data_IF_837755296686
#
_entry.id   IF_837755296686
#
_cell.length_a   1.000
_cell.length_b   1.000
_cell.length_c   1.000
_cell.angle_alpha   90.00
_cell.angle_beta   90.00
_cell.angle_gamma   90.00
#
_symmetry.space_group_name_H-M   'P 1'
#
loop_
_entity.id
_entity.type
_entity.pdbx_description
1 polymer ?
#
# COMPACT_ATOMS: atom_id res chain seq x y z
N UNK A 1 -12.78 -2.54 -0.76
CA UNK A 1 -11.91 -3.74 -0.66
C UNK A 1 -12.53 -5.24 -1.37
N UNK A 2 -13.44 -5.29 -0.78
CA UNK A 2 -14.12 -6.41 -0.85
C UNK A 2 -14.23 -6.92 -1.65
N UNK A 3 -14.85 -6.23 -3.01
CA UNK A 3 -15.29 -6.00 -4.43
C UNK A 3 -14.41 -6.63 -5.24
N UNK A 4 -13.28 -6.34 -5.12
CA UNK A 4 -11.91 -6.28 -6.25
C UNK A 4 -11.56 -7.91 -5.78
N UNK A 5 -11.33 -8.08 -4.35
CA UNK A 5 -10.82 -9.69 -4.29
C UNK A 5 -11.56 -10.63 -4.77
N UNK A 6 -13.31 -10.06 -4.21
CA UNK A 6 -13.91 -11.17 -4.84
C UNK A 6 -14.45 -11.50 -6.30
N UNK A 7 -13.93 -10.36 -6.93
CA UNK A 7 -14.13 -10.58 -8.64
C UNK A 7 -12.91 -11.19 -8.82
N UNK A 8 -11.27 -11.11 -8.36
CA UNK A 8 -10.24 -11.81 -8.43
C UNK A 8 -10.70 -13.48 -8.08
N UNK A 9 -10.69 -13.86 -6.64
CA UNK A 9 -11.66 -15.02 -6.27
C UNK A 9 -12.29 -15.93 -7.30
N UNK A 10 -12.99 -15.26 -8.23
CA UNK A 10 -14.42 -15.70 -9.11
C UNK A 10 -13.05 -15.90 -10.27
N UNK A 11 -12.40 -15.18 -10.86
CA UNK A 11 -11.12 -14.96 -11.78
C UNK A 11 -10.28 -16.72 -11.91
N UNK A 12 -9.79 -16.57 -10.36
CA UNK A 12 -8.83 -17.86 -10.20
C UNK A 12 -9.75 -19.26 -9.93
N UNK A 13 -11.18 -19.03 -9.62
CA UNK A 13 -11.68 -20.22 -9.60
C UNK A 13 -11.94 -20.74 -11.15
N UNK A 14 -12.61 -20.34 -11.90
CA UNK A 14 -12.80 -20.40 -12.97
C UNK A 14 -11.89 -20.84 -13.80
N UNK A 15 -11.09 -19.41 -14.22
CA UNK A 15 -9.57 -20.21 -15.02
C UNK A 15 -8.49 -21.48 -14.74
N UNK A 16 -8.77 -21.65 -13.22
CA UNK A 16 -8.13 -22.78 -12.65
C UNK A 16 -6.41 -22.56 -12.87
N UNK A 17 -5.80 -21.14 -13.09
CA UNK A 17 -4.95 -20.58 -12.77
C UNK A 17 -4.59 -19.29 -12.14
N UNK A 18 -3.67 -18.65 -12.15
CA UNK A 18 -3.26 -17.24 -12.08
C UNK A 18 -3.53 -16.19 -12.60
N UNK A 19 -5.14 -16.20 -12.99
CA UNK A 19 -5.44 -15.39 -14.01
C UNK A 19 -6.00 -14.19 -13.66
N UNK A 20 -5.56 -12.95 -13.90
CA UNK A 20 -5.78 -11.54 -13.75
C UNK A 20 -6.26 -10.46 -14.91
N UNK A 21 -6.33 -11.12 -16.00
CA UNK A 21 -7.66 -11.01 -17.09
C UNK A 21 -8.33 -10.55 -16.92
N UNK A 22 -9.38 -10.04 -16.97
CA UNK A 22 -10.88 -9.39 -16.77
C UNK A 22 -11.42 -10.00 -18.98
N UNK A 23 -11.02 -11.00 -19.28
CA UNK A 23 -11.58 -11.25 -20.59
C UNK A 23 -13.48 -10.93 -21.17
N UNK A 24 -13.69 -10.94 -22.48
CA UNK A 24 -15.28 -10.52 -22.07
C UNK A 24 -16.20 -11.81 -21.48
N UNK A 25 -15.52 -12.81 -21.91
CA UNK A 25 -16.07 -14.35 -21.22
C UNK A 25 -16.32 -14.45 -20.04
N UNK A 26 -15.20 -13.91 -19.31
CA UNK A 26 -14.82 -13.70 -17.93
C UNK A 26 -15.89 -12.81 -17.40
N UNK A 27 -16.01 -11.52 -17.97
CA UNK A 27 -16.94 -10.34 -17.66
C UNK A 27 -18.51 -11.10 -17.51
N UNK A 28 -19.08 -11.47 -17.96
CA UNK A 28 -20.02 -12.16 -17.99
C UNK A 28 -20.14 -13.13 -16.84
N UNK A 29 -19.52 -14.02 -17.13
CA UNK A 29 -19.63 -15.60 -15.97
C UNK A 29 -19.35 -14.43 -14.58
N UNK A 30 -18.30 -13.51 -14.00
CA UNK A 30 -18.41 -12.83 -13.18
C UNK A 30 -19.38 -11.99 -12.87
N UNK A 31 -20.30 -11.02 -14.01
CA UNK A 31 -21.16 -11.00 -13.91
C UNK A 31 -22.97 -11.59 -13.08
N UNK A 32 -22.66 -12.82 -13.70
CA UNK A 32 -23.58 -13.78 -12.98
C UNK A 32 -23.41 -14.16 -11.81
N UNK A 33 -22.23 -14.59 -11.64
CA UNK A 33 -21.58 -14.79 -9.97
C UNK A 33 -22.00 -14.21 -8.88
N UNK A 34 -21.66 -12.65 -9.14
CA UNK A 34 -22.06 -11.49 -8.38
C UNK A 34 -23.18 -11.44 -8.64
N UNK A 35 -24.25 -11.73 -8.94
CA UNK A 35 -25.91 -11.54 -9.08
C UNK A 35 -26.47 -10.47 -9.61
N UNK A 36 -25.48 -9.41 -10.54
CA UNK A 36 -25.71 -8.17 -11.09
C UNK A 36 -27.21 -8.22 -11.54
N UNK A 37 -28.04 -7.28 -11.46
CA UNK A 37 -29.50 -7.23 -11.78
C UNK A 37 -29.25 -6.91 -13.59
N UNK A 38 -30.12 -7.41 -14.28
CA UNK A 38 -30.04 -7.21 -16.09
C UNK A 38 -30.94 -8.26 -16.44
N UNK A 39 -32.14 -7.65 -17.49
CA UNK A 39 -32.35 -9.11 -18.54
C UNK A 39 -31.49 -9.52 -19.54
N UNK A 40 -30.21 -9.24 -19.72
CA UNK A 40 -29.22 -9.33 -20.49
C UNK A 40 -27.73 -9.15 -20.33
N UNK A 41 -27.45 -10.13 -20.70
CA UNK A 41 -25.92 -10.50 -20.56
C UNK A 41 -24.94 -9.39 -20.65
N UNK A 42 -25.42 -8.48 -21.75
CA UNK A 42 -24.90 -6.95 -21.55
C UNK A 42 -24.76 -6.00 -20.65
N UNK A 43 -26.23 -5.97 -20.17
CA UNK A 43 -26.22 -5.25 -19.32
C UNK A 43 -26.05 -5.58 -17.97
N UNK A 44 -25.78 -6.38 -17.71
CA UNK A 44 -24.98 -7.08 -16.41
C UNK A 44 -23.37 -6.66 -16.72
N UNK A 45 -22.83 -7.08 -17.76
CA UNK A 45 -21.68 -6.43 -17.47
C UNK A 45 -21.40 -5.27 -17.92
N UNK A 46 -22.04 -4.71 -18.49
CA UNK A 46 -21.68 -2.73 -18.50
C UNK A 46 -22.13 -2.72 -16.78
N UNK A 47 -22.81 -2.79 -15.91
CA UNK A 47 -22.82 -2.44 -14.78
C UNK A 47 -21.79 -3.01 -13.65
N UNK A 48 -21.28 -4.65 -14.25
CA UNK A 48 -20.06 -4.78 -13.36
C UNK A 48 -18.92 -3.84 -13.78
N UNK A 49 -18.56 -3.55 -14.53
CA UNK A 49 -17.93 -3.04 -15.58
C UNK A 49 -18.16 -1.39 -14.89
N UNK A 50 -19.00 -0.62 -14.65
CA UNK A 50 -19.25 0.47 -13.89
C UNK A 50 -18.50 0.26 -12.40
N UNK A 51 -18.75 -0.59 -11.60
CA UNK A 51 -18.47 -0.94 -10.54
C UNK A 51 -17.12 -1.20 -10.64
N UNK A 52 -16.40 -2.19 -11.52
CA UNK A 52 -14.81 -2.32 -11.63
C UNK A 52 -13.94 -1.21 -11.63
N UNK A 53 -14.48 -0.06 -12.14
CA UNK A 53 -13.52 1.11 -12.95
C UNK A 53 -13.95 2.34 -11.40
N UNK A 54 -14.88 2.28 -11.16
CA UNK A 54 -15.08 2.94 -10.00
C UNK A 54 -13.98 2.12 -8.92
N UNK A 55 -14.14 0.93 -8.11
CA UNK A 55 -13.11 1.01 -7.24
C UNK A 55 -11.85 0.46 -7.65
N UNK A 56 -11.39 0.31 -9.02
CA UNK A 56 -10.11 0.27 -9.58
C UNK A 56 -9.51 1.67 -9.51
N UNK A 57 -10.77 3.11 -9.64
CA UNK A 57 -10.01 4.31 -9.75
C UNK A 57 -9.51 4.63 -8.56
N UNK A 58 -10.36 4.15 -7.49
CA UNK A 58 -9.70 4.58 -5.77
C UNK A 58 -8.73 4.03 -5.42
N UNK A 59 -8.30 2.92 -6.09
CA UNK A 59 -7.18 2.13 -5.53
C UNK A 59 -6.15 2.46 -6.71
N UNK A 60 -6.10 3.26 -7.62
CA UNK A 60 -5.10 3.98 -8.48
C UNK A 60 -4.58 5.27 -8.07
N UNK A 61 -5.96 5.74 -7.35
CA UNK A 61 -5.52 7.30 -6.43
C UNK A 61 -4.78 6.78 -5.39
N UNK A 62 -4.94 6.23 -4.34
CA UNK A 62 -4.44 5.88 -3.39
C UNK A 62 -3.08 5.03 -3.55
N UNK A 63 -3.18 4.50 -4.47
CA UNK A 63 -1.43 4.36 -5.15
C UNK A 63 -0.17 5.27 -5.65
N UNK A 64 -1.22 6.07 -6.25
CA UNK A 64 -0.01 7.60 -6.73
C UNK A 64 -0.10 8.31 -5.69
N UNK A 65 -0.75 8.33 -4.55
CA UNK A 65 -0.90 9.04 -3.25
C UNK A 65 0.32 8.50 -2.32
N UNK A 66 0.27 7.17 -2.34
CA UNK A 66 1.34 6.80 -1.61
C UNK A 66 2.47 7.02 -2.37
N UNK A 67 2.95 6.57 -3.65
CA UNK A 67 4.24 6.76 -4.48
C UNK A 67 4.49 8.34 -4.00
N UNK A 68 4.13 9.45 -4.07
CA UNK A 68 3.80 10.56 -3.82
C UNK A 68 4.76 10.98 -2.37
N UNK A 69 4.04 10.25 -1.78
CA UNK A 69 4.88 10.55 -0.08
C UNK A 69 5.86 9.49 0.62
N UNK A 70 5.64 8.62 -0.37
CA UNK A 70 6.93 7.41 -0.14
C UNK A 70 8.05 8.42 -0.17
N UNK A 71 9.08 8.01 0.87
CA UNK A 71 10.37 8.41 0.81
C UNK A 71 11.08 7.34 0.33
N UNK A 72 12.08 8.41 -0.52
CA UNK A 72 12.96 8.25 -1.00
C UNK A 72 14.29 7.79 -0.38
N UNK A 73 14.49 5.97 -0.38
CA UNK A 73 15.81 6.13 0.05
C UNK A 73 17.13 6.53 0.03
N UNK A 74 18.04 6.73 1.01
CA UNK A 74 18.89 7.34 0.71
C UNK A 74 20.20 6.84 1.59
N UNK A 75 20.13 5.73 2.51
CA UNK A 75 20.73 4.95 3.30
C UNK A 75 19.76 3.76 3.70
N UNK A 76 20.71 2.80 4.77
CA UNK A 76 20.66 1.76 5.25
C UNK A 76 19.29 2.62 6.68
N UNK A 77 18.06 1.64 6.25
CA UNK A 77 16.91 2.30 7.32
C UNK A 77 16.31 3.86 6.76
N UNK A 78 16.84 4.63 6.17
CA UNK A 78 16.84 6.16 6.21
C UNK A 78 16.05 6.62 4.42
N UNK A 79 15.19 7.15 4.75
CA UNK A 79 14.54 8.02 3.31
C UNK A 79 14.24 9.32 3.68
N UNK A 80 14.48 10.21 2.32
CA UNK A 80 14.05 11.48 2.21
C UNK A 80 12.86 11.84 1.94
N UNK A 81 12.31 12.29 2.51
CA UNK A 81 10.91 12.76 2.30
C UNK A 81 10.38 14.47 2.02
N UNK A 82 9.66 14.81 2.11
CA UNK A 82 8.85 16.74 2.02
C UNK A 82 9.52 16.92 3.06
N UNK A 83 9.48 16.69 4.28
CA UNK A 83 9.50 16.79 6.18
C UNK A 83 10.82 16.45 6.22
N UNK A 84 11.85 16.37 5.66
CA UNK A 84 13.15 16.02 5.71
C UNK A 84 13.34 14.12 5.64
N UNK A 85 14.88 13.75 6.79
CA UNK A 85 14.98 12.50 6.40
C UNK A 85 14.20 11.71 7.62
N UNK A 86 13.76 10.69 7.62
CA UNK A 86 12.64 9.08 8.39
C UNK A 86 13.12 8.69 8.17
N UNK A 87 13.13 7.54 9.12
CA UNK A 87 13.54 5.79 9.05
C UNK A 87 12.51 5.29 8.69
N UNK A 88 12.69 4.33 7.62
CA UNK A 88 12.14 3.54 7.12
C UNK A 88 11.44 2.08 7.77
N UNK A 89 12.46 1.89 8.79
CA UNK A 89 11.52 1.30 9.83
C UNK A 89 12.17 1.77 10.88
N UNK A 90 10.65 2.76 11.84
CA UNK A 90 10.90 2.85 13.15
C UNK A 90 11.17 2.10 14.16
N UNK A 91 10.65 0.70 14.33
CA UNK A 91 10.90 0.23 15.17
C UNK A 91 12.76 -0.63 15.13
N UNK A 92 13.03 -0.77 14.08
CA UNK A 92 14.90 -0.92 13.82
C UNK A 92 15.30 0.19 14.42
N UNK A 93 14.89 1.60 14.24
CA UNK A 93 15.80 2.70 14.48
C UNK A 93 16.06 2.65 15.89
N UNK A 94 14.58 2.88 16.29
CA UNK A 94 14.77 2.99 18.18
C UNK A 94 15.46 2.07 18.54
N UNK A 95 15.93 0.89 18.45
CA UNK A 95 16.95 -0.77 18.72
C UNK A 95 18.58 -0.17 18.22
N UNK A 96 18.71 0.73 17.26
CA UNK A 96 20.22 0.95 16.57
C UNK A 96 20.67 2.63 16.69
N UNK A 97 20.81 2.96 17.63
CA UNK A 97 21.97 4.51 17.64
C UNK A 97 22.52 4.58 16.90
N UNK A 98 23.55 4.17 15.85
CA UNK A 98 24.06 4.19 15.36
C UNK A 98 23.15 4.67 13.91
N UNK A 99 22.09 4.23 13.74
CA UNK A 99 21.09 4.84 12.33
C UNK A 99 20.79 6.23 12.41
N UNK A 100 20.68 6.54 14.45
CA UNK A 100 20.27 8.03 14.64
C UNK A 100 21.31 8.75 14.21
N UNK A 101 22.59 8.84 14.36
CA UNK A 101 24.17 9.36 14.00
C UNK A 101 23.97 9.85 12.40
N UNK A 102 23.46 8.16 11.53
CA UNK A 102 23.37 8.10 10.10
C UNK A 102 22.56 9.14 9.48
N UNK A 103 21.23 9.51 10.16
CA UNK A 103 20.06 9.96 9.77
C UNK A 103 20.58 11.65 10.01
N UNK A 104 21.07 12.43 11.15
CA UNK A 104 21.51 13.44 11.44
C UNK A 104 22.68 13.92 10.11
N UNK A 105 23.59 12.57 10.00
CA UNK A 105 24.61 12.79 8.87
C UNK A 105 24.02 13.42 7.66
N UNK A 106 23.05 12.26 7.46
CA UNK A 106 22.49 12.82 5.89
C UNK A 106 21.70 13.86 5.75
N UNK A 107 20.88 14.12 6.88
CA UNK A 107 20.12 15.75 6.80
C UNK A 107 21.58 16.60 6.57
N UNK A 108 22.84 16.59 7.35
CA UNK A 108 23.83 17.97 6.98
C UNK A 108 23.77 17.31 5.48
N UNK A 109 24.47 16.43 5.15
CA UNK A 109 24.90 16.30 3.56
C UNK A 109 24.07 16.69 2.47
N UNK A 110 22.37 16.46 3.01
CA UNK A 110 21.73 16.78 1.78
C UNK A 110 20.94 18.24 2.24
N UNK A 111 21.92 18.93 2.83
CA UNK A 111 21.08 20.30 3.27
C UNK A 111 19.29 20.22 3.94
N UNK A 112 18.45 19.20 4.20
CA UNK A 112 17.68 19.07 4.83
C UNK A 112 17.65 18.78 6.46
N UNK A 113 16.18 18.55 7.14
CA UNK A 113 15.88 18.00 8.72
C UNK A 113 15.92 17.20 8.78
N UNK A 114 16.00 16.48 10.34
CA UNK A 114 15.66 15.28 10.34
C UNK A 114 13.74 15.31 10.79
N UNK A 115 13.01 14.79 9.90
CA UNK A 115 11.58 14.73 10.50
C UNK A 115 11.15 14.50 11.68
N UNK A 116 10.02 14.99 12.14
CA UNK A 116 9.81 14.89 13.49
C UNK A 116 9.46 13.77 13.63
N UNK A 117 8.70 13.29 13.01
CA UNK A 117 8.67 11.67 13.82
C UNK A 117 9.44 11.11 13.96
N UNK A 118 10.58 11.29 13.09
CA UNK A 118 11.85 10.37 13.35
C UNK A 118 12.45 10.70 14.67
N UNK A 119 12.48 12.28 14.87
CA UNK A 119 12.69 12.93 16.39
C UNK A 119 12.19 12.07 17.14
N UNK A 120 10.48 11.93 17.38
CA UNK A 120 10.19 11.36 18.03
C UNK A 120 10.48 10.13 18.71
N UNK A 121 10.96 9.23 17.52
CA UNK A 121 11.59 8.19 17.59
C UNK A 121 12.80 7.86 18.44
N UNK A 122 13.68 8.60 18.50
CA UNK A 122 15.65 8.81 19.17
C UNK A 122 14.74 8.92 20.29
N UNK A 123 13.60 10.59 21.19
CA UNK A 123 13.40 10.01 22.30
C UNK A 123 12.54 8.97 22.98
N UNK A 124 11.89 8.06 22.25
CA UNK A 124 11.61 6.95 22.90
C UNK A 124 12.12 6.00 24.17
N UNK A 125 12.50 5.77 25.57
CA UNK A 125 12.82 5.03 26.30
C UNK A 125 12.21 3.67 25.26
N UNK A 126 13.57 3.16 25.22
CA UNK A 126 13.64 1.32 25.31
C UNK A 126 12.05 0.63 26.57
N UNK A 127 11.22 0.96 25.78
CA UNK A 127 10.32 -0.24 26.87
C UNK A 127 11.07 -1.26 27.09
N UNK A 128 11.15 -1.80 28.32
CA UNK A 128 11.09 -2.47 29.46
C UNK A 128 10.22 -3.92 29.04
N UNK A 129 11.10 -4.50 28.43
CA UNK A 129 10.29 -5.69 27.90
C UNK A 129 9.23 -6.60 28.92
N UNK A 130 7.83 -6.26 29.25
CA UNK A 130 7.56 -6.87 30.07
C UNK A 130 7.32 -8.51 29.91
N UNK A 131 8.20 -9.63 30.67
CA UNK A 131 8.27 -10.50 30.87
C UNK A 131 6.72 -10.93 31.94
N UNK A 132 5.87 -11.25 31.21
CA UNK A 132 5.18 -12.03 31.84
C UNK A 132 5.09 -13.35 32.00
N UNK A 133 5.80 -14.01 32.85
CA UNK A 133 5.51 -15.31 33.76
C UNK A 133 4.10 -15.74 33.87
#
# INVERSE_FOLDING_TARGET
EDFLLRVRSILHLESGRNHNALSHELQELVAERLSYPGSEPRQRVERLMSDYFRHARVVHRSLEWIRRTAPTPVGPNLGLSRDGIRFLDPIQAARTPSTWIAAFQAAIDGGTEVAEDALGCIGMPLGKASTRR
#
